data_IF_297186901736
#
_entry.id   IF_297186901736
#
_cell.length_a   1.000
_cell.length_b   1.000
_cell.length_c   1.000
_cell.angle_alpha   90.00
_cell.angle_beta   90.00
_cell.angle_gamma   90.00
#
_symmetry.space_group_name_H-M   'P 1'
#
loop_
_entity.id
_entity.type
_entity.pdbx_description
1 polymer ?
#
# COMPACT_ATOMS: atom_id res chain seq x y z
N UNK A 1 -9.03 -3.23 -14.28
CA UNK A 1 -8.72 -1.74 -13.13
C UNK A 1 -8.87 -1.39 -11.89
N UNK A 2 -7.82 -1.00 -11.44
CA UNK A 2 -7.47 -0.73 -10.53
C UNK A 2 -8.67 0.06 -9.82
N UNK A 3 -9.68 0.08 -8.51
CA UNK A 3 -10.64 1.12 -7.65
C UNK A 3 -10.24 2.25 -7.79
N UNK A 4 -10.97 3.08 -8.39
CA UNK A 4 -10.63 4.93 -8.17
C UNK A 4 -10.04 4.99 -6.21
N UNK A 5 -11.19 4.31 -5.52
CA UNK A 5 -10.75 4.39 -4.02
C UNK A 5 -9.15 4.11 -3.76
N UNK A 6 -9.06 3.11 -3.74
CA UNK A 6 -7.49 2.86 -3.74
C UNK A 6 -6.25 3.51 -4.45
N UNK A 7 -6.53 3.99 -5.20
CA UNK A 7 -5.89 4.95 -6.38
C UNK A 7 -5.38 6.62 -5.55
N UNK A 8 -7.28 6.98 -5.20
CA UNK A 8 -7.35 8.63 -4.58
C UNK A 8 -6.85 8.29 -3.59
N UNK A 9 -6.68 7.41 -2.63
CA UNK A 9 -6.71 7.17 -1.23
C UNK A 9 -4.88 7.32 -0.77
N UNK A 10 -4.24 6.52 -2.11
CA UNK A 10 -2.85 6.38 -2.13
C UNK A 10 -2.44 7.06 -2.35
N UNK A 11 -2.62 7.97 -3.37
CA UNK A 11 -2.31 9.76 -3.72
C UNK A 11 -1.88 10.59 -2.84
N UNK A 12 -2.44 10.27 -1.23
CA UNK A 12 -2.42 11.48 -0.33
C UNK A 12 -1.69 10.60 0.67
N UNK A 13 -0.54 9.73 0.37
CA UNK A 13 0.45 9.10 1.18
C UNK A 13 1.53 9.91 0.75
N UNK A 14 2.61 10.12 1.62
CA UNK A 14 4.24 10.66 1.63
C UNK A 14 4.59 9.16 0.99
N UNK A 15 5.76 9.60 0.16
CA UNK A 15 6.27 8.40 0.18
C UNK A 15 6.31 7.26 0.77
N UNK A 16 7.54 7.99 2.36
CA UNK A 16 7.84 7.45 3.34
C UNK A 16 7.18 6.45 3.50
N UNK A 17 5.87 7.05 3.77
CA UNK A 17 4.66 6.39 4.56
C UNK A 17 4.34 4.94 3.10
N UNK A 18 4.54 5.25 1.90
CA UNK A 18 4.09 4.22 0.95
C UNK A 18 5.28 3.22 1.05
N UNK A 19 6.80 3.49 0.95
CA UNK A 19 7.45 3.06 1.44
C UNK A 19 7.48 1.94 2.50
N UNK A 20 6.90 2.25 3.62
CA UNK A 20 6.85 1.55 4.93
C UNK A 20 5.50 0.80 5.52
N UNK A 21 4.19 1.00 4.17
CA UNK A 21 3.37 -0.19 3.78
C UNK A 21 3.71 -0.84 2.96
N UNK A 22 4.64 -1.05 1.59
CA UNK A 22 5.06 -1.86 1.14
C UNK A 22 6.06 -2.71 1.71
N UNK A 23 6.68 -1.92 2.61
CA UNK A 23 7.46 -3.23 3.74
C UNK A 23 6.73 -4.46 4.38
N UNK A 24 5.29 -3.92 4.92
CA UNK A 24 4.43 -4.89 5.32
C UNK A 24 3.76 -5.93 4.25
N UNK A 25 3.66 -5.15 3.41
CA UNK A 25 3.38 -6.34 2.37
C UNK A 25 4.39 -6.86 1.75
N UNK A 26 5.97 -6.75 1.54
CA UNK A 26 6.85 -7.51 1.17
C UNK A 26 7.25 -8.82 2.15
N UNK A 27 6.65 -8.16 3.61
CA UNK A 27 7.36 -9.11 4.99
C UNK A 27 6.36 -10.35 4.90
N UNK A 28 4.94 -9.97 4.60
CA UNK A 28 3.62 -10.79 5.03
C UNK A 28 3.58 -11.78 3.80
N UNK A 29 4.50 -11.55 2.56
CA UNK A 29 4.92 -12.37 1.32
C UNK A 29 3.73 -12.06 0.52
N UNK A 30 2.68 -10.74 0.34
CA UNK A 30 1.71 -10.13 -0.57
C UNK A 30 1.86 -10.46 -1.78
N UNK A 31 3.18 -9.50 -1.83
CA UNK A 31 3.74 -8.82 -3.48
C UNK A 31 4.21 -10.25 -3.90
N UNK A 32 3.91 -10.09 -5.78
CA UNK A 32 4.66 -10.77 -6.78
C UNK A 32 6.30 -10.57 -6.71
N UNK A 33 6.67 -11.84 -7.40
CA UNK A 33 8.25 -11.20 -7.73
C UNK A 33 8.32 -10.16 -7.73
N UNK A 34 8.14 -9.57 -9.18
CA UNK A 34 8.41 -8.66 -9.62
C UNK A 34 8.39 -7.04 -8.79
N UNK A 35 7.23 -7.56 -7.66
CA UNK A 35 6.72 -6.14 -7.05
C UNK A 35 7.69 -6.01 -5.82
N UNK A 36 8.06 -7.40 -5.53
CA UNK A 36 9.31 -7.86 -4.54
C UNK A 36 10.72 -7.28 -5.20
N UNK A 37 10.95 -7.72 -6.41
CA UNK A 37 12.29 -7.15 -6.84
C UNK A 37 12.08 -5.40 -7.31
N UNK A 38 10.97 -4.81 -7.87
CA UNK A 38 10.82 -3.55 -7.56
C UNK A 38 11.13 -2.73 -6.07
N UNK A 39 10.70 -3.15 -5.46
CA UNK A 39 10.62 -2.91 -3.60
C UNK A 39 12.07 -2.81 -3.66
N UNK A 40 13.10 -4.36 -3.50
CA UNK A 40 14.58 -3.77 -3.36
C UNK A 40 15.05 -3.25 -4.08
N UNK A 41 14.82 -3.03 -5.54
CA UNK A 41 15.91 -1.94 -6.31
C UNK A 41 15.20 -0.47 -5.29
N UNK A 42 14.29 -0.17 -5.22
CA UNK A 42 13.60 1.50 -4.76
C UNK A 42 15.07 1.16 -3.14
N UNK A 43 14.56 0.59 -2.35
CA UNK A 43 15.53 0.63 -0.95
C UNK A 43 16.71 0.52 -1.13
N UNK A 44 17.62 -0.46 -2.19
CA UNK A 44 18.77 -0.13 -2.51
C UNK A 44 19.20 1.17 -3.28
N UNK A 45 18.65 1.54 -4.00
CA UNK A 45 19.06 2.67 -4.77
C UNK A 45 18.16 3.52 -5.14
N UNK A 46 17.06 4.49 -5.00
CA UNK A 46 16.21 4.93 -4.45
C UNK A 46 15.09 4.82 -5.95
N UNK A 47 14.58 5.38 -5.94
CA UNK A 47 12.33 5.61 -6.61
C UNK A 47 13.44 5.84 -8.04
N UNK A 48 14.47 6.87 -8.29
CA UNK A 48 15.21 7.18 -9.58
C UNK A 48 15.59 6.10 -10.42
N UNK A 49 16.32 5.19 -9.55
CA UNK A 49 16.57 3.86 -10.43
C UNK A 49 15.58 3.10 -11.49
N UNK A 50 14.21 3.22 -10.99
CA UNK A 50 13.12 2.60 -11.87
C UNK A 50 13.08 2.48 -13.55
N UNK A 51 13.11 1.61 -14.03
CA UNK A 51 12.87 2.08 -15.74
C UNK A 51 11.31 2.72 -15.47
N UNK A 52 11.11 2.85 -16.99
CA UNK A 52 9.96 3.40 -17.41
C UNK A 52 8.61 2.26 -16.81
N UNK A 53 9.01 1.19 -17.41
CA UNK A 53 8.31 0.01 -16.92
C UNK A 53 8.07 -0.18 -15.54
N UNK A 54 8.97 -0.02 -14.75
CA UNK A 54 8.91 -0.31 -13.67
C UNK A 54 8.56 0.91 -12.76
N UNK A 55 8.22 1.77 -12.95
CA UNK A 55 8.34 2.72 -12.35
C UNK A 55 6.46 3.03 -12.97
N UNK A 56 6.00 2.46 -14.03
CA UNK A 56 4.51 1.93 -14.39
C UNK A 56 3.75 1.68 -13.30
N UNK A 57 4.59 0.08 -13.15
CA UNK A 57 4.17 -0.98 -12.11
C UNK A 57 4.20 -0.23 -10.40
N UNK A 58 5.19 0.18 -10.35
CA UNK A 58 5.23 1.00 -9.11
C UNK A 58 3.69 2.09 -8.40
N UNK A 59 3.95 2.80 -9.65
CA UNK A 59 2.53 3.79 -9.87
C UNK A 59 1.16 3.35 -9.61
N UNK A 60 1.07 2.37 -10.38
CA UNK A 60 -0.50 1.83 -11.20
C UNK A 60 -0.65 0.61 -10.17
N UNK A 61 0.19 -0.65 -9.92
CA UNK A 61 0.56 -1.65 -9.42
C UNK A 61 0.59 -2.00 -7.63
N UNK A 62 1.53 -1.17 -7.56
CA UNK A 62 2.21 -1.43 -5.93
C UNK A 62 1.11 -0.39 -4.97
N UNK A 63 1.53 1.55 -5.45
CA UNK A 63 0.96 2.41 -4.47
C UNK A 63 -0.26 1.92 -4.03
N UNK A 64 -1.31 1.34 -4.83
CA UNK A 64 -3.11 1.04 -4.73
C UNK A 64 -2.88 -0.04 -3.86
N UNK A 65 -2.11 -0.81 -3.21
CA UNK A 65 -2.04 -1.81 -2.52
C UNK A 65 -1.46 -1.16 -1.30
N UNK A 66 -0.87 -0.24 -0.82
CA UNK A 66 -1.12 1.04 0.17
C UNK A 66 -2.14 0.99 1.05
N UNK A 67 -3.21 0.57 0.49
CA UNK A 67 -4.79 1.25 1.24
C UNK A 67 -5.46 0.05 1.38
N UNK A 68 -5.98 -0.53 2.35
CA UNK A 68 -7.57 -1.31 2.24
C UNK A 68 -8.51 -0.49 2.85
N UNK A 69 -9.59 -1.57 2.80
CA UNK A 69 -10.91 -0.67 3.35
C UNK A 69 -11.16 -1.00 4.27
N UNK A 70 -11.75 -0.34 5.65
CA UNK A 70 -12.55 -0.76 6.81
C UNK A 70 -13.44 -1.52 6.49
N UNK A 71 -13.33 -3.25 7.34
CA UNK A 71 -14.17 -4.16 7.75
C UNK A 71 -15.87 -3.89 8.06
N UNK A 72 -15.38 -2.43 8.82
CA UNK A 72 -17.28 -1.57 8.78
C UNK A 72 -17.62 -1.83 7.99
N UNK A 73 -19.08 -2.07 7.95
CA UNK A 73 -20.44 -2.30 6.85
C UNK A 73 -20.65 -0.55 6.71
N UNK A 74 -20.55 -0.09 5.66
CA UNK A 74 -20.77 1.07 5.29
C UNK A 74 -19.79 2.28 5.77
N UNK A 75 -18.59 1.64 6.09
CA UNK A 75 -17.29 2.44 6.62
C UNK A 75 -16.65 3.10 5.06
N UNK A 76 -16.51 3.92 4.84
CA UNK A 76 -15.47 4.41 3.77
C UNK A 76 -13.90 4.96 4.05
N UNK A 77 -13.43 4.58 5.39
CA UNK A 77 -12.48 5.29 5.75
C UNK A 77 -11.35 4.05 5.19
N UNK A 78 -9.95 4.88 4.67
CA UNK A 78 -9.03 3.12 4.41
C UNK A 78 -8.15 3.03 5.57
N UNK A 79 -7.46 1.70 5.06
CA UNK A 79 -6.73 1.35 6.74
C UNK A 79 -5.25 0.90 5.90
N UNK A 80 -4.85 0.85 6.86
CA UNK A 80 -3.49 0.08 6.85
C UNK A 80 -3.40 -0.71 6.23
N UNK A 81 -2.69 -1.75 5.04
CA UNK A 81 -2.42 -2.83 4.95
C UNK A 81 -2.32 -4.23 5.77
N UNK A 82 -2.87 -4.93 5.81
CA UNK A 82 -3.31 -6.28 6.43
C UNK A 82 -4.42 -5.85 7.94
N UNK A 83 -4.56 -4.38 8.23
CA UNK A 83 -5.18 -3.90 9.41
C UNK A 83 -7.10 -4.14 8.72
N UNK A 84 -7.82 -5.13 9.56
CA UNK A 84 -8.99 -5.08 9.55
C UNK A 84 -10.00 -3.84 9.61
N UNK A 85 -9.42 -3.05 10.50
CA UNK A 85 -10.25 -2.06 10.84
C UNK A 85 -9.70 -0.13 11.02
N UNK A 86 -10.09 1.12 10.68
CA UNK A 86 -9.56 1.98 10.47
C UNK A 86 -9.13 2.81 11.90
N UNK A 87 -8.23 3.78 11.84
CA UNK A 87 -7.98 4.25 13.21
C UNK A 87 -9.28 4.90 14.25
N UNK A 88 -10.45 4.96 13.87
CA UNK A 88 -11.60 5.19 14.52
C UNK A 88 -12.50 3.78 15.11
N UNK A 89 -12.32 2.66 14.20
CA UNK A 89 -12.80 1.56 14.51
C UNK A 89 -11.98 1.20 15.36
N UNK A 90 -10.32 0.48 14.72
CA UNK A 90 -9.79 0.03 15.48
C UNK A 90 -9.66 0.38 17.27
N UNK A 91 -10.17 1.82 17.75
CA UNK A 91 -10.38 2.03 19.00
C UNK A 91 -11.90 1.10 19.75
N UNK A 92 -12.59 1.19 18.69
CA UNK A 92 -14.31 0.10 18.78
C UNK A 92 -14.16 -1.32 18.89
N UNK A 93 -12.80 -1.55 18.39
CA UNK A 93 -13.48 -3.13 17.47
C UNK A 93 -11.52 -3.91 17.72
N UNK A 94 -10.30 -3.16 17.80
CA UNK A 94 -9.32 -3.89 17.64
C UNK A 94 -8.67 -3.73 19.06
N UNK A 95 -8.66 -5.55 19.07
CA UNK A 95 -7.34 -5.97 20.05
C UNK A 95 -6.05 -5.53 20.58
N UNK A 96 -5.74 -5.23 21.46
CA UNK A 96 -4.41 -4.63 21.95
C UNK A 96 -3.36 -5.67 21.15
#
# INVERSE_FOLDING_TARGET
MTDPFFLNEASKLPLNEILKRLETLYEDGAMSDIERGIYRQIKEKGLSSLSEKQRWHFDNGMIPQCVERCSIKGCTNPTYPGEAYCDIHSVEYGDD
#
